data_IF_026039087656
#
_entry.id   IF_026039087656
#
_cell.length_a   1.000
_cell.length_b   1.000
_cell.length_c   1.000
_cell.angle_alpha   90.00
_cell.angle_beta   90.00
_cell.angle_gamma   90.00
#
_symmetry.space_group_name_H-M   'P 1'
#
loop_
_entity.id
_entity.type
_entity.pdbx_description
1 polymer ?
#
# COMPACT_ATOMS: atom_id res chain seq x y z
N UNK A 1 12.02 -28.59 -7.65
CA UNK A 1 12.12 -27.12 -8.62
C UNK A 1 11.87 -26.25 -7.74
N UNK A 2 12.92 -25.53 -8.13
CA UNK A 2 13.56 -24.34 -6.94
C UNK A 2 13.33 -22.95 -8.02
N UNK A 3 12.39 -21.75 -6.94
CA UNK A 3 11.61 -20.59 -7.81
C UNK A 3 12.82 -19.68 -8.29
N UNK A 4 12.88 -18.99 -9.53
CA UNK A 4 14.13 -18.11 -9.35
C UNK A 4 13.99 -16.93 -8.90
N UNK A 5 15.83 -16.83 -8.03
CA UNK A 5 16.32 -15.98 -6.96
C UNK A 5 15.85 -14.58 -7.50
N UNK A 6 15.30 -13.93 -8.88
CA UNK A 6 14.74 -12.73 -8.85
C UNK A 6 14.59 -12.80 -10.62
N UNK A 7 13.30 -11.70 -10.65
CA UNK A 7 12.63 -11.76 -11.87
C UNK A 7 12.92 -10.52 -12.50
N UNK A 8 12.71 -9.93 -13.88
CA UNK A 8 13.22 -8.40 -13.94
C UNK A 8 12.00 -8.61 -14.87
N UNK A 9 11.27 -7.70 -15.07
CA UNK A 9 9.95 -7.21 -15.72
C UNK A 9 9.63 -6.23 -16.67
N UNK A 10 10.18 -6.32 -18.17
CA UNK A 10 9.81 -5.04 -18.65
C UNK A 10 8.95 -5.40 -20.18
N UNK A 11 8.32 -4.30 -20.06
CA UNK A 11 7.59 -4.23 -21.47
C UNK A 11 7.70 -3.09 -22.61
N UNK A 12 8.50 -3.20 -23.56
CA UNK A 12 9.21 -2.11 -24.74
C UNK A 12 7.57 -1.70 -24.94
N UNK A 13 6.66 -2.12 -25.74
CA UNK A 13 5.12 -1.53 -25.84
C UNK A 13 4.14 -2.30 -25.45
N UNK A 14 2.69 -1.99 -24.75
CA UNK A 14 1.87 -2.44 -24.41
C UNK A 14 1.33 -3.44 -22.78
N UNK A 15 0.93 -4.07 -22.37
CA UNK A 15 0.43 -4.35 -21.31
C UNK A 15 1.41 -4.97 -20.44
N UNK A 16 1.92 -4.16 -19.22
CA UNK A 16 2.40 -5.81 -18.41
C UNK A 16 1.61 -5.76 -17.46
N UNK A 17 1.54 -7.43 -17.44
CA UNK A 17 0.76 -8.27 -16.37
C UNK A 17 1.45 -8.87 -15.37
N UNK A 18 1.39 -8.99 -14.00
CA UNK A 18 1.81 -9.49 -13.17
C UNK A 18 1.04 -10.08 -12.16
N UNK A 19 1.27 -11.45 -12.12
CA UNK A 19 -0.05 -12.23 -11.20
C UNK A 19 1.15 -13.08 -10.08
N UNK A 20 0.39 -13.52 -9.07
CA UNK A 20 1.04 -14.79 -8.47
C UNK A 20 0.20 -15.60 -7.72
N UNK A 21 0.65 -16.86 -7.23
CA UNK A 21 -0.08 -17.67 -6.37
C UNK A 21 -0.06 -16.66 -4.74
N UNK A 22 0.94 -16.30 -4.66
CA UNK A 22 1.18 -15.71 -2.95
C UNK A 22 0.98 -13.90 -3.79
N UNK A 23 1.08 -12.83 -2.45
CA UNK A 23 1.38 -11.71 -2.20
C UNK A 23 2.43 -11.21 -3.65
N UNK A 24 2.66 -10.39 -3.87
CA UNK A 24 3.22 -9.39 -4.92
C UNK A 24 3.87 -8.51 -3.77
N UNK A 25 5.26 -8.19 -3.42
CA UNK A 25 5.64 -7.33 -2.57
C UNK A 25 6.49 -6.13 -3.76
N UNK A 26 6.24 -4.95 -3.55
CA UNK A 26 6.50 -3.91 -4.11
C UNK A 26 7.55 -3.52 -2.78
N UNK A 27 9.05 -3.80 -2.95
CA UNK A 27 10.35 -2.91 -2.36
C UNK A 27 11.13 -2.06 -2.47
N UNK A 28 11.32 -0.65 -2.13
CA UNK A 28 12.52 -0.48 -2.62
C UNK A 28 13.28 -0.22 -1.49
N UNK A 29 14.46 -0.58 -1.56
CA UNK A 29 15.73 -0.16 0.00
C UNK A 29 15.98 0.94 -0.43
N UNK A 30 15.74 1.68 -1.45
CA UNK A 30 17.14 3.44 -1.58
C UNK A 30 15.68 3.86 -2.41
N UNK A 31 15.24 4.88 -2.06
CA UNK A 31 14.54 5.85 -2.90
C UNK A 31 12.82 5.20 -2.62
N UNK A 32 12.10 5.73 -3.94
CA UNK A 32 10.28 5.84 -3.85
C UNK A 32 9.95 4.47 -4.93
N UNK A 33 9.07 4.19 -4.59
CA UNK A 33 8.32 3.06 -5.38
C UNK A 33 7.16 4.39 -6.20
N UNK A 34 7.82 4.78 -7.79
CA UNK A 34 6.76 5.65 -8.44
C UNK A 34 5.69 4.90 -9.32
N UNK A 35 4.51 4.98 -9.13
CA UNK A 35 3.00 4.24 -10.31
C UNK A 35 2.93 5.67 -10.51
N UNK A 36 3.44 5.65 -12.25
CA UNK A 36 3.14 6.40 -13.09
C UNK A 36 1.75 5.90 -14.21
N UNK A 37 0.91 6.27 -13.87
CA UNK A 37 -0.38 6.19 -14.73
C UNK A 37 -1.64 7.02 -14.90
N UNK A 38 -2.64 7.12 -15.71
CA UNK A 38 -3.14 7.93 -15.77
C UNK A 38 -4.60 7.34 -14.86
N UNK A 39 -4.18 6.40 -14.33
CA UNK A 39 -5.50 5.24 -13.07
C UNK A 39 -5.01 4.32 -12.35
N UNK A 40 -4.94 4.52 -11.14
CA UNK A 40 -4.12 3.33 -10.33
C UNK A 40 -5.91 3.09 -9.68
N UNK A 41 -6.35 1.64 -9.39
CA UNK A 41 -7.18 0.83 -8.28
C UNK A 41 -6.23 -0.13 -7.78
N UNK A 42 -6.72 0.26 -6.59
CA UNK A 42 -6.45 -0.62 -5.30
C UNK A 42 -8.02 -1.51 -5.12
N UNK A 43 -8.21 -2.74 -5.99
CA UNK A 43 -9.67 -3.65 -5.77
C UNK A 43 -9.83 -4.12 -4.51
N UNK A 44 -10.95 -4.63 -3.68
CA UNK A 44 -11.47 -5.51 -2.98
C UNK A 44 -10.75 -4.70 -1.65
N UNK A 45 -9.94 -3.41 -1.20
CA UNK A 45 -9.17 -3.05 0.06
C UNK A 45 -10.17 -3.57 0.48
N UNK A 46 -10.22 -4.48 1.89
CA UNK A 46 -11.25 -4.09 3.19
C UNK A 46 -11.31 -2.61 3.91
N UNK A 47 -12.11 -2.73 4.22
CA UNK A 47 -12.04 -1.63 5.78
C UNK A 47 -11.47 -2.45 6.53
N UNK A 48 -10.27 -1.33 7.25
CA UNK A 48 -9.63 -1.22 8.44
C UNK A 48 -10.23 -1.13 9.70
N UNK A 49 -11.30 -2.09 10.15
CA UNK A 49 -11.54 -1.98 11.19
C UNK A 49 -11.00 -2.52 12.48
N UNK A 50 -10.64 -1.38 13.64
CA UNK A 50 -9.78 -1.60 14.96
C UNK A 50 -10.36 -2.90 15.54
N UNK A 51 -9.31 -4.13 16.09
CA UNK A 51 -9.71 -4.89 16.55
C UNK A 51 -9.22 -4.55 18.34
N UNK A 52 -10.63 -4.98 19.15
CA UNK A 52 -10.06 -4.57 20.30
C UNK A 52 -9.57 -5.56 21.07
N UNK A 53 -9.19 -6.84 20.88
CA UNK A 53 -8.69 -8.47 21.08
C UNK A 53 -7.20 -8.09 21.14
N UNK A 54 -6.02 -8.35 22.42
CA UNK A 54 -6.75 -8.20 23.36
C UNK A 54 -5.36 -8.30 24.45
N UNK A 55 -5.24 -7.49 25.58
CA UNK A 55 -4.28 -7.53 26.89
C UNK A 55 -2.70 -7.58 26.45
N UNK A 56 -2.38 -7.68 25.80
CA UNK A 56 -0.60 -7.78 25.64
C UNK A 56 -0.25 -6.73 24.39
N UNK A 57 0.88 -6.17 24.36
CA UNK A 57 2.17 -5.72 23.76
C UNK A 57 1.46 -4.09 23.26
N UNK A 58 1.34 -3.22 23.77
CA UNK A 58 1.63 -1.73 23.34
C UNK A 58 2.97 -2.03 22.22
N UNK A 59 2.81 -1.89 20.83
CA UNK A 59 3.55 -1.86 20.10
C UNK A 59 3.31 -1.46 18.54
N UNK A 60 2.34 -2.99 17.81
CA UNK A 60 2.41 -3.19 16.51
C UNK A 60 0.59 -2.92 16.07
N UNK A 61 0.58 -1.89 15.91
CA UNK A 61 -1.05 -1.51 15.00
C UNK A 61 -0.79 -2.41 13.38
N UNK A 62 -1.16 -3.44 13.59
CA UNK A 62 -0.90 -4.38 12.35
C UNK A 62 -1.77 -3.51 11.40
N UNK A 63 -2.97 -2.97 11.33
CA UNK A 63 -3.78 -2.79 10.74
C UNK A 63 -3.44 -0.93 10.00
N UNK A 64 -3.58 -0.98 8.79
CA UNK A 64 -3.45 0.32 8.09
C UNK A 64 -4.67 0.51 7.08
N UNK A 65 -4.97 1.26 7.10
CA UNK A 65 -6.16 2.03 6.02
C UNK A 65 -5.11 2.89 4.98
N UNK A 66 -5.33 2.61 3.83
CA UNK A 66 -4.65 3.35 2.92
C UNK A 66 -5.39 4.87 2.07
N UNK A 67 -4.73 5.88 2.57
CA UNK A 67 -5.19 7.37 2.30
C UNK A 67 -4.65 7.72 0.93
N UNK A 68 -5.77 8.54 0.14
CA UNK A 68 -5.02 8.81 -0.90
C UNK A 68 -5.59 10.29 -1.02
N UNK A 69 -4.44 11.39 -1.17
CA UNK A 69 -4.71 12.92 -1.38
C UNK A 69 -5.34 13.50 -3.10
N UNK A 70 -5.50 14.56 -2.92
CA UNK A 70 -6.35 14.77 -4.33
C UNK A 70 -4.82 15.10 -5.31
N UNK A 71 -3.81 15.19 -4.51
CA UNK A 71 -2.88 15.15 -5.50
C UNK A 71 -1.94 13.72 -6.11
N UNK A 72 -2.44 13.19 -5.94
CA UNK A 72 -2.62 11.46 -6.04
C UNK A 72 -1.53 10.77 -4.89
N UNK A 73 -1.12 11.90 -4.45
CA UNK A 73 0.15 11.03 -3.54
C UNK A 73 -0.78 9.80 -2.29
N UNK A 74 -0.40 8.99 -2.23
CA UNK A 74 -1.01 7.98 -1.80
C UNK A 74 0.11 7.69 -0.06
N UNK A 75 -0.70 7.28 0.67
CA UNK A 75 0.13 7.31 2.33
C UNK A 75 -1.10 5.95 2.99
N UNK A 76 -0.24 5.33 4.29
CA UNK A 76 -0.86 4.75 5.26
C UNK A 76 -0.97 5.49 6.60
N UNK A 77 -2.04 5.01 6.62
CA UNK A 77 -2.46 5.68 8.24
C UNK A 77 -3.20 4.46 9.50
N UNK A 78 -2.72 4.55 10.31
CA UNK A 78 -2.96 3.49 11.36
C UNK A 78 -4.74 3.18 11.73
N UNK A 79 -5.58 2.01 11.60
CA UNK A 79 -6.80 2.22 11.27
C UNK A 79 -7.42 2.30 12.71
N UNK A 80 -8.75 2.74 12.75
CA UNK A 80 -9.00 3.31 14.08
C UNK A 80 -10.70 2.64 14.02
N UNK A 81 -11.89 3.27 14.78
CA UNK A 81 -13.32 3.00 14.79
C UNK A 81 -13.94 3.58 13.85
N UNK A 82 -12.94 4.80 12.90
CA UNK A 82 -13.73 5.35 12.24
C UNK A 82 -12.11 5.55 11.19
N UNK A 83 -12.45 6.27 10.44
CA UNK A 83 -11.57 6.62 9.36
C UNK A 83 -10.21 7.46 9.42
N UNK A 84 -9.23 7.26 9.47
CA UNK A 84 -7.96 8.47 10.21
C UNK A 84 -7.41 8.72 8.83
N UNK A 85 -7.33 9.21 7.61
CA UNK A 85 -7.14 9.49 6.58
C UNK A 85 -7.68 11.52 6.26
N UNK A 86 -8.15 11.79 7.60
CA UNK A 86 -8.34 13.19 7.62
C UNK A 86 -7.31 13.37 8.61
N UNK A 87 -6.84 12.96 9.61
CA UNK A 87 -6.00 13.18 10.72
C UNK A 87 -4.41 13.75 9.79
N UNK A 88 -4.13 12.99 8.86
CA UNK A 88 -2.94 12.85 8.55
C UNK A 88 -3.12 13.91 7.17
N UNK A 89 -3.75 14.52 6.95
CA UNK A 89 -4.00 15.57 6.13
C UNK A 89 -2.51 16.79 5.67
N UNK A 90 -1.96 16.77 6.70
CA UNK A 90 -0.28 17.18 6.92
C UNK A 90 0.30 16.82 5.61
N UNK A 91 0.30 15.27 5.31
CA UNK A 91 0.86 14.58 4.33
C UNK A 91 0.68 15.05 2.65
N UNK A 92 -0.76 15.21 2.75
CA UNK A 92 -0.78 15.75 1.69
C UNK A 92 -0.90 17.02 1.35
N UNK A 93 -0.07 17.86 2.04
CA UNK A 93 0.38 19.39 1.82
C UNK A 93 2.05 18.80 1.67
N UNK A 94 2.86 18.21 1.69
CA UNK A 94 4.04 18.19 1.22
C UNK A 94 4.63 17.65 -0.30
N UNK A 95 5.07 18.89 -0.84
CA UNK A 95 5.29 18.51 -2.54
C UNK A 95 6.84 17.52 -2.37
#
# INVERSE_FOLDING_TARGET
>A
MEAPRGVELSAAQGLLQISGRKDLKLESTEGEILLDASTIQLGNLPLGTFSKSSSRASHEQSVYEVCVCPSGKVYLSPAHSSSTCQAMNNICLWS
#
